data_IF_987628706185
#
_entry.id   IF_987628706185
#
_cell.length_a   1.000
_cell.length_b   1.000
_cell.length_c   1.000
_cell.angle_alpha   90.00
_cell.angle_beta   90.00
_cell.angle_gamma   90.00
#
_symmetry.space_group_name_H-M   'P 1'
#
loop_
_entity.id
_entity.type
_entity.pdbx_description
1 polymer ?
#
# COMPACT_ATOMS: atom_id res chain seq x y z
N UNK A 1 -12.09 -37.12 82.81
CA UNK A 1 -13.22 -36.99 81.74
C UNK A 1 -12.16 -36.89 80.34
N UNK A 2 -12.70 -37.99 79.61
CA UNK A 2 -11.69 -38.32 78.52
C UNK A 2 -12.45 -37.92 77.68
N UNK A 3 -12.83 -37.35 75.92
CA UNK A 3 -13.17 -37.04 74.82
C UNK A 3 -12.64 -37.24 73.61
N UNK A 4 -12.75 -38.13 73.24
CA UNK A 4 -12.13 -39.10 71.75
C UNK A 4 -11.73 -38.11 70.63
N UNK A 5 -11.09 -37.45 70.19
CA UNK A 5 -11.26 -37.11 69.01
C UNK A 5 -10.76 -37.88 67.82
N UNK A 6 -11.54 -37.49 66.83
CA UNK A 6 -11.91 -38.75 65.97
C UNK A 6 -10.85 -38.06 64.15
N UNK A 7 -9.87 -38.42 63.71
CA UNK A 7 -9.41 -38.27 63.10
C UNK A 7 -9.64 -39.13 61.75
N UNK A 8 -10.20 -37.88 60.62
CA UNK A 8 -10.79 -37.60 59.11
C UNK A 8 -9.69 -38.03 58.13
N UNK A 9 -9.00 -39.08 57.35
CA UNK A 9 -8.71 -39.68 56.37
C UNK A 9 -9.07 -38.63 55.44
N UNK A 10 -8.34 -37.63 54.70
CA UNK A 10 -8.86 -36.60 52.88
C UNK A 10 -7.90 -37.52 52.69
N UNK A 11 -8.67 -38.43 51.42
CA UNK A 11 -7.80 -38.92 50.11
C UNK A 11 -8.39 -37.89 49.34
N UNK A 12 -6.36 -37.57 49.22
CA UNK A 12 -6.03 -36.54 47.86
C UNK A 12 -6.18 -37.83 46.36
N UNK A 13 -7.31 -37.41 45.06
CA UNK A 13 -7.42 -37.93 44.23
C UNK A 13 -6.14 -37.16 43.72
N UNK A 14 -5.34 -37.65 43.54
CA UNK A 14 -4.00 -37.29 42.33
C UNK A 14 -4.67 -37.33 41.16
N UNK A 15 -4.74 -36.45 40.05
CA UNK A 15 -5.36 -36.45 38.92
C UNK A 15 -3.74 -36.88 38.13
N UNK A 16 -3.73 -37.30 37.70
CA UNK A 16 -2.30 -37.60 36.93
C UNK A 16 -2.53 -37.00 35.28
N UNK A 17 -2.16 -35.80 35.25
CA UNK A 17 -1.93 -35.03 33.66
C UNK A 17 -1.06 -36.00 32.82
N UNK A 18 -1.39 -36.74 32.11
CA UNK A 18 -0.51 -36.85 31.49
C UNK A 18 -0.05 -35.84 30.46
N UNK A 19 1.26 -35.84 29.79
CA UNK A 19 1.71 -34.92 29.01
C UNK A 19 1.16 -35.51 28.04
N UNK A 20 0.44 -34.66 27.04
CA UNK A 20 0.06 -34.81 25.66
C UNK A 20 1.30 -34.68 24.70
N UNK A 21 1.79 -36.09 24.21
CA UNK A 21 3.10 -35.56 23.55
C UNK A 21 2.61 -35.10 22.25
N UNK A 22 3.74 -33.74 22.24
CA UNK A 22 3.83 -33.07 21.17
C UNK A 22 4.40 -33.65 19.88
N UNK A 23 3.49 -33.75 18.84
CA UNK A 23 3.65 -34.75 17.46
C UNK A 23 4.91 -34.02 17.41
N UNK A 24 6.04 -34.76 17.24
CA UNK A 24 6.99 -34.27 16.49
C UNK A 24 6.55 -33.87 15.07
N UNK A 25 7.65 -33.01 14.40
CA UNK A 25 7.16 -32.24 13.20
C UNK A 25 7.03 -33.41 12.14
N UNK A 26 6.73 -34.06 11.13
CA UNK A 26 7.25 -34.86 10.36
C UNK A 26 7.76 -34.53 9.42
N UNK A 27 8.86 -35.08 8.66
CA UNK A 27 9.46 -34.04 8.24
C UNK A 27 9.03 -33.03 6.67
N UNK A 28 9.77 -32.43 6.54
CA UNK A 28 8.92 -31.53 5.86
C UNK A 28 9.60 -31.79 4.14
N UNK A 29 7.99 -31.78 3.07
CA UNK A 29 8.65 -32.21 1.93
C UNK A 29 9.57 -31.21 1.58
N UNK A 30 10.55 -31.48 0.87
CA UNK A 30 11.30 -30.37 0.38
C UNK A 30 10.74 -29.54 -1.02
N UNK A 31 9.86 -30.00 -1.60
CA UNK A 31 9.20 -29.79 -2.87
C UNK A 31 8.58 -28.18 -2.63
N UNK A 32 8.09 -28.83 -1.22
CA UNK A 32 6.94 -27.22 -0.81
C UNK A 32 7.57 -25.96 -0.73
N UNK A 33 7.59 -24.75 -0.99
CA UNK A 33 8.51 -23.97 -0.94
C UNK A 33 8.02 -23.52 0.73
N UNK A 34 9.29 -23.09 1.73
CA UNK A 34 8.82 -22.49 3.06
C UNK A 34 8.10 -21.84 3.07
N UNK A 35 7.15 -21.30 3.68
CA UNK A 35 6.79 -19.76 3.93
C UNK A 35 8.19 -19.40 5.15
N UNK A 36 8.50 -17.82 4.45
CA UNK A 36 9.58 -17.24 5.15
C UNK A 36 8.73 -16.68 6.88
N UNK A 37 9.95 -16.84 7.34
CA UNK A 37 9.47 -16.61 9.04
C UNK A 37 10.07 -15.01 8.76
N UNK A 38 9.24 -14.21 8.48
CA UNK A 38 9.21 -12.61 8.79
C UNK A 38 8.68 -11.76 9.33
N UNK A 39 9.10 -10.95 10.10
CA UNK A 39 8.80 -10.12 11.55
C UNK A 39 8.96 -8.68 10.96
N UNK A 40 7.87 -7.83 11.52
CA UNK A 40 7.75 -6.32 11.15
C UNK A 40 9.21 -5.55 12.17
N UNK A 41 9.69 -4.36 11.62
CA UNK A 41 11.12 -3.50 12.19
C UNK A 41 11.54 -3.03 11.71
N UNK A 42 12.36 -1.62 12.03
CA UNK A 42 12.36 -1.96 13.75
C UNK A 42 11.22 -1.59 14.27
N UNK A 43 10.11 -0.68 13.79
CA UNK A 43 9.20 -0.45 14.28
C UNK A 43 7.91 -1.48 14.02
N UNK A 44 7.28 -2.04 15.09
CA UNK A 44 6.32 -3.17 14.95
C UNK A 44 5.05 -2.02 15.28
N UNK A 45 3.79 -3.04 14.66
CA UNK A 45 2.90 -2.87 14.08
C UNK A 45 2.26 -2.19 15.46
N UNK A 46 0.94 -1.27 15.22
CA UNK A 46 -0.17 -0.66 16.13
C UNK A 46 -1.06 -1.91 16.59
N UNK A 47 -1.20 -3.04 16.10
CA UNK A 47 -1.74 -4.12 16.71
C UNK A 47 -0.88 -5.42 16.42
N UNK A 48 -0.68 -6.53 16.97
CA UNK A 48 -0.25 -7.83 16.53
C UNK A 48 -0.66 -8.43 15.23
N UNK A 49 0.05 -8.46 14.40
CA UNK A 49 -0.33 -9.28 13.12
C UNK A 49 -0.13 -10.98 13.22
N UNK A 50 -1.07 -11.28 12.89
CA UNK A 50 -1.26 -13.16 13.30
C UNK A 50 -0.21 -13.67 11.94
N UNK A 51 0.74 -13.98 12.53
CA UNK A 51 2.06 -14.29 11.51
C UNK A 51 2.71 -15.82 11.81
N UNK A 52 2.04 -16.56 12.67
CA UNK A 52 2.86 -17.46 13.68
C UNK A 52 1.51 -18.85 13.68
N UNK A 53 0.47 -18.38 12.70
CA UNK A 53 -0.39 -19.26 11.86
C UNK A 53 0.09 -20.74 11.68
N UNK A 54 -0.12 -22.29 11.79
CA UNK A 54 0.53 -23.00 11.94
C UNK A 54 -0.35 -23.63 10.80
N UNK A 55 -0.12 -24.34 9.49
CA UNK A 55 -0.76 -25.33 8.52
C UNK A 55 -0.61 -26.68 8.71
N UNK A 56 -1.32 -27.54 8.27
CA UNK A 56 -1.47 -28.61 7.83
C UNK A 56 -0.20 -29.48 6.51
N UNK A 57 0.58 -30.01 7.15
CA UNK A 57 1.85 -29.85 6.66
C UNK A 57 1.60 -31.74 4.98
N UNK A 58 0.46 -32.16 5.35
CA UNK A 58 -0.46 -33.01 4.66
C UNK A 58 -0.85 -32.72 3.47
N UNK A 59 -1.53 -31.66 3.94
CA UNK A 59 -2.60 -30.89 2.75
C UNK A 59 -1.92 -29.48 2.06
N UNK A 60 -1.17 -30.28 0.66
CA UNK A 60 -0.47 -29.74 -0.50
C UNK A 60 -1.36 -29.84 -1.55
N UNK A 61 -1.84 -28.76 -2.67
CA UNK A 61 -1.98 -28.98 -3.96
C UNK A 61 -1.43 -28.05 -4.28
N UNK A 62 -0.87 -29.15 -5.61
CA UNK A 62 0.24 -28.60 -6.47
C UNK A 62 -0.78 -27.88 -7.82
N UNK A 63 -0.83 -26.69 -8.51
CA UNK A 63 -1.48 -26.77 -9.20
C UNK A 63 -0.72 -26.99 -10.60
N UNK A 64 -1.81 -27.65 -11.90
CA UNK A 64 -0.58 -27.98 -13.04
C UNK A 64 -1.32 -27.35 -13.85
N UNK A 65 -0.49 -26.36 -14.69
CA UNK A 65 -0.65 -25.33 -15.90
C UNK A 65 -1.68 -26.06 -16.82
N UNK A 66 -2.26 -25.58 -17.89
CA UNK A 66 -2.51 -25.93 -18.98
C UNK A 66 -2.03 -26.18 -19.99
N UNK A 67 -2.11 -26.25 -21.32
CA UNK A 67 -1.16 -25.92 -22.59
C UNK A 67 -0.94 -24.28 -22.58
N UNK A 68 0.16 -24.24 -23.74
CA UNK A 68 0.13 -23.11 -23.63
C UNK A 68 -1.43 -22.30 -24.34
N UNK A 69 -1.56 -21.20 -23.98
CA UNK A 69 -2.98 -20.56 -23.98
C UNK A 69 -3.96 -20.75 -23.51
N UNK A 70 -3.58 -21.47 -22.69
CA UNK A 70 -5.53 -22.23 -21.80
C UNK A 70 -5.39 -20.94 -20.79
N UNK A 71 -6.96 -21.22 -20.38
CA UNK A 71 -6.65 -20.42 -19.04
C UNK A 71 -6.42 -20.97 -17.76
N UNK A 72 -5.90 -20.94 -16.56
CA UNK A 72 -5.70 -21.33 -15.77
C UNK A 72 -6.79 -21.02 -14.23
N UNK A 73 -7.20 -19.99 -14.30
CA UNK A 73 -7.84 -19.46 -13.73
C UNK A 73 -8.98 -20.34 -12.89
N UNK A 74 -9.88 -21.69 -13.71
CA UNK A 74 -10.22 -22.13 -13.10
C UNK A 74 -9.51 -23.15 -12.30
N UNK A 75 -8.32 -23.59 -12.44
CA UNK A 75 -7.61 -24.71 -11.80
C UNK A 75 -7.17 -24.17 -10.24
N UNK A 76 -6.48 -22.77 -10.62
CA UNK A 76 -6.11 -22.08 -9.55
C UNK A 76 -7.30 -22.05 -8.77
N UNK A 77 -8.40 -21.92 -9.02
CA UNK A 77 -9.28 -21.61 -8.00
C UNK A 77 -9.65 -23.36 -7.21
N UNK A 78 -9.92 -24.11 -8.20
CA UNK A 78 -9.93 -26.00 -7.97
C UNK A 78 -9.15 -25.68 -6.27
N UNK A 79 -7.93 -25.42 -6.70
CA UNK A 79 -6.89 -25.98 -5.98
C UNK A 79 -6.60 -25.07 -4.34
N UNK A 80 -7.06 -23.41 -4.59
CA UNK A 80 -7.08 -22.87 -3.85
C UNK A 80 -8.52 -23.15 -2.53
N UNK A 81 -9.43 -23.74 -3.48
CA UNK A 81 -10.60 -24.35 -2.61
C UNK A 81 -10.27 -25.62 -1.86
N UNK A 82 -9.48 -26.47 -2.83
CA UNK A 82 -9.19 -27.89 -1.90
C UNK A 82 -8.28 -27.97 -1.12
N UNK A 83 -7.64 -26.62 -1.20
CA UNK A 83 -6.49 -26.72 0.23
C UNK A 83 -6.83 -25.65 1.42
N UNK A 84 -7.92 -24.69 1.32
CA UNK A 84 -8.80 -23.76 2.11
C UNK A 84 -8.75 -24.60 3.35
N UNK A 85 -8.62 -23.36 4.68
CA UNK A 85 -8.52 -24.54 5.77
C UNK A 85 -7.53 -25.00 6.09
N UNK A 86 -6.03 -24.41 6.29
CA UNK A 86 -5.19 -25.12 6.65
C UNK A 86 -3.95 -25.93 5.67
N UNK A 87 -4.39 -25.73 4.37
CA UNK A 87 -3.42 -26.01 3.77
C UNK A 87 -2.47 -24.91 3.04
N UNK A 88 -1.45 -25.53 2.39
CA UNK A 88 -0.88 -25.01 1.29
C UNK A 88 -0.99 -25.36 -0.31
N UNK A 89 -1.40 -24.13 -1.11
CA UNK A 89 -1.14 -23.95 -2.76
C UNK A 89 0.14 -23.69 -3.02
N UNK A 90 0.36 -24.68 -4.44
CA UNK A 90 1.98 -24.23 -5.06
C UNK A 90 1.83 -23.77 -6.15
N UNK A 91 1.81 -22.82 -6.70
CA UNK A 91 1.99 -22.16 -7.45
C UNK A 91 3.59 -22.84 -8.28
N UNK A 92 3.92 -22.88 -8.50
CA UNK A 92 5.52 -23.28 -9.18
C UNK A 92 6.06 -23.39 -10.88
N UNK A 93 5.10 -23.06 -11.68
CA UNK A 93 5.06 -22.51 -13.08
C UNK A 93 4.89 -21.52 -13.46
N UNK A 94 4.39 -21.70 -15.15
CA UNK A 94 3.73 -20.25 -15.65
C UNK A 94 2.34 -20.65 -15.56
N UNK A 95 2.43 -19.60 -15.63
CA UNK A 95 0.26 -20.00 -15.46
C UNK A 95 -0.35 -18.63 -15.92
N UNK A 96 -1.72 -18.70 -17.01
CA UNK A 96 -2.55 -17.66 -18.01
C UNK A 96 -3.74 -17.69 -16.79
N UNK A 97 -4.38 -16.26 -16.57
CA UNK A 97 -5.08 -16.29 -16.11
C UNK A 97 -6.21 -15.28 -17.05
N UNK A 98 -6.95 -16.00 -17.71
CA UNK A 98 -7.95 -15.30 -18.71
C UNK A 98 -9.41 -14.74 -18.38
N UNK A 99 -9.61 -15.79 -17.66
CA UNK A 99 -11.45 -15.46 -16.68
C UNK A 99 -11.10 -14.60 -15.46
N UNK A 100 -12.11 -14.18 -15.12
CA UNK A 100 -11.83 -13.35 -13.77
C UNK A 100 -12.12 -14.56 -12.78
N UNK A 101 -11.48 -13.99 -11.50
CA UNK A 101 -11.43 -15.11 -10.02
C UNK A 101 -11.45 -14.53 -8.87
N UNK A 102 -12.60 -14.41 -8.32
CA UNK A 102 -13.06 -14.33 -6.71
C UNK A 102 -12.16 -15.57 -5.80
N UNK A 103 -11.46 -14.52 -5.22
CA UNK A 103 -10.51 -15.50 -4.09
C UNK A 103 -11.15 -14.69 -2.95
N UNK A 104 -12.06 -13.90 -2.85
CA UNK A 104 -12.77 -14.16 -1.22
C UNK A 104 -13.50 -15.01 -0.38
N UNK A 105 -13.32 -16.10 -0.39
CA UNK A 105 -13.59 -17.04 0.46
C UNK A 105 -12.08 -17.78 0.85
N UNK A 106 -11.14 -17.33 0.70
CA UNK A 106 -9.43 -17.92 1.40
C UNK A 106 -9.62 -17.90 3.10
N UNK A 107 -9.57 -18.86 3.08
CA UNK A 107 -9.43 -19.02 4.79
C UNK A 107 -7.96 -19.60 5.40
N UNK A 108 -7.32 -19.25 6.38
CA UNK A 108 -6.04 -20.05 6.88
C UNK A 108 -5.71 -20.70 6.02
N UNK A 109 -5.08 -20.34 5.08
CA UNK A 109 -3.83 -20.80 3.57
C UNK A 109 -2.86 -20.46 3.89
N UNK A 110 -1.93 -21.11 3.18
CA UNK A 110 -0.38 -20.67 2.42
C UNK A 110 -0.50 -20.55 1.23
N UNK A 111 -0.14 -19.76 0.45
CA UNK A 111 0.23 -19.95 -1.06
C UNK A 111 1.17 -19.48 -1.41
N UNK A 112 2.38 -20.64 -2.08
CA UNK A 112 3.63 -20.47 -2.04
C UNK A 112 3.14 -20.19 -4.24
N UNK A 113 3.78 -18.68 -4.35
CA UNK A 113 3.83 -18.23 -5.80
C UNK A 113 5.05 -18.52 -5.92
N UNK A 114 5.91 -19.26 -6.81
CA UNK A 114 7.66 -19.41 -6.92
C UNK A 114 7.29 -19.25 -8.26
N UNK A 115 6.01 -19.42 -9.07
CA UNK A 115 6.41 -19.32 -10.76
C UNK A 115 5.85 -18.00 -10.81
N UNK A 116 5.03 -17.99 -12.51
CA UNK A 116 4.77 -16.91 -12.72
C UNK A 116 3.08 -16.97 -13.15
N UNK A 117 2.66 -15.81 -12.75
CA UNK A 117 1.45 -16.05 -13.08
C UNK A 117 1.02 -14.58 -13.97
N UNK A 118 0.49 -14.78 -15.14
CA UNK A 118 0.70 -13.38 -16.07
C UNK A 118 -1.19 -13.86 -16.66
N UNK A 119 -1.48 -12.17 -16.52
CA UNK A 119 -2.90 -11.63 -17.43
C UNK A 119 -2.76 -11.77 -18.73
N UNK A 120 -3.86 -12.55 -19.44
CA UNK A 120 -4.09 -12.69 -20.77
C UNK A 120 -4.70 -11.12 -21.95
N UNK A 121 -3.80 -11.13 -22.50
CA UNK A 121 -3.99 -9.33 -22.86
C UNK A 121 -5.39 -9.05 -24.39
N UNK A 122 -6.58 -10.04 -23.93
CA UNK A 122 -7.85 -9.81 -24.49
C UNK A 122 -8.72 -8.62 -23.71
N UNK A 123 -7.95 -7.51 -24.62
CA UNK A 123 -8.64 -6.08 -23.75
C UNK A 123 -10.59 -6.07 -24.35
N UNK A 124 -10.46 -6.61 -25.19
CA UNK A 124 -12.07 -6.30 -25.20
C UNK A 124 -13.27 -7.03 -24.71
N UNK A 125 -12.49 -8.42 -23.91
CA UNK A 125 -13.28 -9.54 -22.91
C UNK A 125 -13.00 -8.49 -21.64
N UNK A 126 -11.88 -8.33 -21.32
CA UNK A 126 -11.86 -7.68 -20.28
C UNK A 126 -12.33 -6.64 -19.80
N UNK A 127 -12.14 -5.42 -20.94
CA UNK A 127 -13.39 -3.95 -20.47
C UNK A 127 -14.99 -4.67 -20.00
N UNK A 128 -15.02 -6.23 -20.64
CA UNK A 128 -16.75 -6.08 -19.79
C UNK A 128 -16.87 -7.31 -19.15
N UNK A 129 -15.46 -7.62 -18.81
CA UNK A 129 -15.20 -8.99 -17.25
C UNK A 129 -14.48 -8.33 -16.14
N UNK A 130 -14.32 -7.31 -16.05
CA UNK A 130 -13.33 -6.63 -14.97
C UNK A 130 -14.03 -7.10 -13.40
N UNK A 131 -14.23 -6.92 -12.57
CA UNK A 131 -14.43 -6.61 -11.14
C UNK A 131 -14.21 -5.19 -10.85
N UNK A 132 -15.16 -5.21 -10.64
CA UNK A 132 -15.54 -2.97 -10.42
C UNK A 132 -15.12 -3.20 -8.67
N UNK A 133 -14.40 -1.83 -8.39
CA UNK A 133 -14.62 -1.52 -7.14
C UNK A 133 -14.94 -0.11 -7.21
N UNK A 134 -16.18 0.19 -6.14
CA UNK A 134 -16.54 1.35 -6.08
C UNK A 134 -15.89 2.49 -5.55
N UNK A 135 -14.35 2.84 -5.34
CA UNK A 135 -13.53 3.55 -5.56
C UNK A 135 -13.04 4.10 -6.75
N UNK A 136 -12.70 5.21 -6.81
CA UNK A 136 -12.02 5.57 -8.16
C UNK A 136 -12.05 4.89 -9.30
N UNK A 137 -13.06 4.56 -9.73
CA UNK A 137 -13.65 3.83 -11.15
C UNK A 137 -12.68 2.20 -11.32
N UNK A 138 -12.09 1.75 -9.53
CA UNK A 138 -11.34 0.91 -9.78
C UNK A 138 -11.56 -0.24 -10.27
N UNK A 139 -10.92 -1.32 -11.38
CA UNK A 139 -11.41 -2.25 -11.44
C UNK A 139 -10.29 -3.43 -11.06
N UNK A 140 -10.42 -4.79 -11.44
CA UNK A 140 -8.97 -5.55 -10.99
C UNK A 140 -9.79 -6.75 -12.14
N UNK A 141 -8.65 -7.82 -12.49
CA UNK A 141 -8.98 -9.61 -13.03
C UNK A 141 -8.99 -10.22 -11.59
N UNK A 142 -8.53 -9.85 -10.52
CA UNK A 142 -9.11 -11.12 -9.02
C UNK A 142 -8.99 -9.63 -8.37
N UNK A 143 -9.78 -10.66 -7.32
CA UNK A 143 -9.90 -10.37 -6.24
C UNK A 143 -9.75 -11.04 -4.96
N UNK A 144 -8.67 -10.50 -3.98
CA UNK A 144 -8.11 -11.41 -2.79
C UNK A 144 -9.18 -10.93 -1.60
N UNK A 145 -9.49 -11.88 -0.69
CA UNK A 145 -10.05 -11.17 0.67
C UNK A 145 -10.27 -12.69 1.55
N UNK A 146 -10.73 -12.58 2.65
CA UNK A 146 -10.46 -14.19 3.62
C UNK A 146 -10.18 -13.28 4.82
N UNK A 147 -9.28 -14.53 5.43
CA UNK A 147 -8.89 -14.56 6.79
C UNK A 147 -7.74 -15.20 6.79
N UNK A 148 -6.52 -14.65 7.42
CA UNK A 148 -5.76 -15.65 7.85
C UNK A 148 -4.28 -16.31 6.39
N UNK A 149 -4.23 -15.36 5.42
CA UNK A 149 -3.50 -15.58 4.31
C UNK A 149 -2.25 -15.77 4.18
N UNK A 150 -1.09 -16.66 3.75
CA UNK A 150 0.03 -16.00 3.58
C UNK A 150 0.42 -16.25 2.26
N UNK A 151 0.53 -15.00 1.14
CA UNK A 151 1.26 -15.25 0.19
C UNK A 151 2.78 -14.94 -0.31
N UNK A 152 3.14 -15.64 -0.58
CA UNK A 152 4.87 -15.71 -0.65
C UNK A 152 5.68 -16.11 -1.99
N UNK A 153 6.09 -15.51 -2.56
CA UNK A 153 7.05 -15.77 -3.68
C UNK A 153 8.68 -16.33 -3.53
N UNK A 154 9.03 -16.05 -2.80
CA UNK A 154 10.37 -16.72 -2.34
C UNK A 154 11.57 -15.83 -3.04
N UNK A 155 11.27 -14.94 -3.56
CA UNK A 155 12.34 -14.09 -4.34
C UNK A 155 11.88 -14.38 -5.65
N UNK A 156 11.58 -15.25 -6.44
CA UNK A 156 11.33 -15.63 -7.76
C UNK A 156 9.95 -15.15 -8.08
N UNK A 157 8.90 -15.62 -7.65
CA UNK A 157 7.65 -15.66 -7.54
C UNK A 157 7.00 -14.38 -8.39
N UNK A 158 5.93 -14.08 -9.53
CA UNK A 158 6.40 -12.78 -10.64
C UNK A 158 4.36 -13.16 -10.82
N UNK A 159 3.72 -12.16 -10.60
CA UNK A 159 2.88 -11.18 -10.93
C UNK A 159 3.22 -10.57 -11.92
N UNK A 160 2.69 -10.53 -13.45
CA UNK A 160 2.78 -9.68 -14.41
C UNK A 160 1.28 -9.73 -15.39
N UNK A 161 1.29 -7.87 -15.40
CA UNK A 161 -0.29 -7.55 -15.95
C UNK A 161 -0.34 -7.55 -17.29
N UNK A 162 0.98 -7.70 -17.91
CA UNK A 162 1.33 -7.62 -19.59
C UNK A 162 0.47 -5.79 -19.93
N UNK A 163 1.04 -5.18 -18.98
CA UNK A 163 0.19 -3.43 -19.10
C UNK A 163 0.76 -2.87 -20.18
N UNK A 164 2.01 -3.57 -20.51
CA UNK A 164 2.20 -2.60 -22.49
C UNK A 164 1.45 -2.53 -23.40
N UNK A 165 0.27 -3.43 -23.25
CA UNK A 165 -0.94 -3.55 -24.06
C UNK A 165 -2.07 -2.18 -23.64
N UNK A 166 -2.05 -2.54 -22.57
CA UNK A 166 -3.19 -1.40 -21.84
C UNK A 166 -2.51 -0.14 -21.78
N UNK A 167 -1.54 0.22 -21.80
CA UNK A 167 -1.04 1.22 -22.09
C UNK A 167 -0.54 2.04 -23.88
N UNK A 168 -0.78 1.37 -24.90
CA UNK A 168 -0.44 1.62 -25.75
C UNK A 168 -2.00 1.96 -26.32
N UNK A 169 -3.19 0.96 -25.76
CA UNK A 169 -4.87 1.00 -26.31
C UNK A 169 -4.82 2.46 -25.60
N UNK A 170 -4.77 2.48 -24.34
CA UNK A 170 -5.39 3.86 -23.50
C UNK A 170 -4.38 4.91 -23.94
N UNK A 171 -3.45 5.04 -24.65
CA UNK A 171 -3.18 6.12 -25.39
C UNK A 171 -3.90 6.38 -26.87
N UNK A 172 -4.42 5.32 -27.45
CA UNK A 172 -4.85 5.06 -28.66
C UNK A 172 -6.54 5.55 -28.27
N UNK A 173 -6.79 5.27 -27.24
CA UNK A 173 -8.52 5.18 -26.14
C UNK A 173 -8.40 5.80 -25.35
N UNK A 174 -8.88 7.20 -24.73
CA UNK A 174 -8.45 7.54 -23.98
C UNK A 174 -9.69 7.35 -23.00
N UNK A 175 -11.07 6.38 -22.97
CA UNK A 175 -11.46 5.52 -22.47
C UNK A 175 -11.74 4.42 -21.99
N UNK A 176 -10.59 4.03 -22.09
CA UNK A 176 -9.84 2.49 -21.78
C UNK A 176 -9.73 2.26 -20.27
N UNK A 177 -10.29 1.99 -19.77
CA UNK A 177 -10.22 1.53 -18.15
C UNK A 177 -8.95 0.12 -18.05
N UNK A 178 -8.43 0.66 -17.22
CA UNK A 178 -7.41 -0.16 -16.42
C UNK A 178 -6.70 -1.18 -15.72
N UNK A 179 -6.85 -2.14 -15.86
CA UNK A 179 -6.82 -2.87 -14.13
C UNK A 179 -5.88 -3.06 -13.37
N UNK A 180 -6.02 -2.71 -12.14
CA UNK A 180 -5.13 -2.78 -11.01
C UNK A 180 -4.34 -4.29 -10.90
N UNK A 181 -3.49 -4.43 -11.11
CA UNK A 181 -2.63 -5.96 -10.92
C UNK A 181 -2.87 -6.78 -9.91
N UNK A 182 -3.12 -6.18 -8.52
CA UNK A 182 -3.10 -6.76 -7.20
C UNK A 182 -4.38 -5.94 -6.47
N UNK A 183 -5.89 -6.57 -6.25
CA UNK A 183 -6.60 -6.04 -5.37
C UNK A 183 -6.97 -6.89 -4.53
N UNK A 184 -7.12 -6.32 -2.88
CA UNK A 184 -7.53 -7.10 -2.24
C UNK A 184 -9.22 -6.69 -1.87
N UNK A 185 -10.15 -7.09 -1.14
CA UNK A 185 -11.19 -6.69 -0.89
C UNK A 185 -11.86 -7.73 0.59
N UNK A 186 -11.25 -7.46 1.82
CA UNK A 186 -11.59 -7.94 2.88
C UNK A 186 -10.72 -8.57 3.23
N UNK A 187 -9.66 -8.38 3.32
CA UNK A 187 -8.37 -9.46 3.51
C UNK A 187 -7.64 -9.46 5.41
N UNK A 188 -8.38 -9.94 6.00
CA UNK A 188 -7.79 -9.66 7.64
C UNK A 188 -6.84 -11.03 8.31
N UNK A 189 -5.79 -10.51 8.41
CA UNK A 189 -4.41 -10.98 9.23
C UNK A 189 -3.88 -11.99 7.68
N UNK A 190 -2.53 -11.95 8.55
CA UNK A 190 -1.27 -12.89 7.61
C UNK A 190 -0.22 -11.74 6.59
N UNK A 191 0.48 -11.98 5.41
CA UNK A 191 1.72 -11.48 4.96
C UNK A 191 1.34 -12.11 3.16
N UNK A 192 2.54 -10.65 2.45
CA UNK A 192 2.22 -10.73 1.08
C UNK A 192 3.90 -9.98 1.30
N UNK A 193 5.16 -11.59 0.86
CA UNK A 193 6.29 -11.38 0.53
C UNK A 193 6.61 -11.80 -0.29
N UNK A 194 7.87 -11.08 -1.26
CA UNK A 194 8.78 -11.90 -1.74
C UNK A 194 8.64 -11.99 -3.00
N UNK A 195 7.25 -11.22 -3.46
CA UNK A 195 7.01 -11.44 -4.70
C UNK A 195 7.42 -10.30 -5.87
N UNK A 196 7.49 -10.30 -7.05
CA UNK A 196 7.65 -9.56 -8.30
C UNK A 196 6.45 -8.98 -8.58
N UNK A 197 6.19 -7.70 -8.53
CA UNK A 197 4.98 -7.36 -9.31
C UNK A 197 5.48 -6.65 -10.49
N UNK A 198 4.73 -6.86 -11.98
CA UNK A 198 5.54 -6.47 -13.17
C UNK A 198 4.34 -5.73 -14.36
N UNK A 199 4.76 -4.92 -14.33
CA UNK A 199 3.96 -4.53 -15.93
C UNK A 199 2.61 -4.19 -15.58
N UNK A 200 2.53 -3.43 -14.26
CA UNK A 200 0.84 -3.19 -13.94
C UNK A 200 0.30 -2.28 -15.49
N UNK A 201 -0.94 -1.92 -15.21
CA UNK A 201 -1.88 -1.83 -16.41
C UNK A 201 -2.21 -0.42 -15.55
N UNK A 202 -2.31 0.10 -14.38
CA UNK A 202 -2.78 0.98 -13.20
C UNK A 202 -1.90 0.38 -12.01
N UNK A 203 -2.97 1.15 -11.14
CA UNK A 203 -1.72 0.88 -9.53
C UNK A 203 -1.28 -0.69 -9.73
N UNK A 204 -0.30 -0.72 -9.08
CA UNK A 204 0.27 -1.89 -9.06
C UNK A 204 -0.98 -2.51 -7.77
N UNK A 205 -1.17 -2.76 -6.66
CA UNK A 205 -2.01 -2.75 -5.63
C UNK A 205 -3.05 -2.15 -5.24
N UNK A 206 -3.77 -2.41 -4.88
CA UNK A 206 -5.28 -1.44 -3.95
C UNK A 206 -5.24 -2.40 -2.37
N UNK A 207 -5.42 -2.57 -1.61
CA UNK A 207 -5.51 -2.83 -0.10
C UNK A 207 -6.71 -2.58 0.34
N UNK A 208 -7.64 -3.00 0.17
CA UNK A 208 -9.00 -2.36 0.29
C UNK A 208 -9.70 -3.26 1.35
N UNK A 209 -10.49 -2.62 2.37
CA UNK A 209 -11.39 -3.11 3.39
C UNK A 209 -10.39 -4.58 4.32
N UNK A 210 -9.67 -4.10 4.45
CA UNK A 210 -8.48 -4.99 4.86
C UNK A 210 -8.03 -4.44 6.60
N UNK A 211 -7.45 -5.49 7.11
CA UNK A 211 -6.49 -5.34 7.91
C UNK A 211 -5.55 -6.48 8.94
N UNK A 212 -4.57 -6.19 9.50
CA UNK A 212 -3.70 -6.96 10.05
C UNK A 212 -2.72 -7.77 8.80
N UNK A 213 -2.33 -7.07 8.13
CA UNK A 213 -1.37 -7.52 7.19
C UNK A 213 -0.27 -6.64 7.15
N UNK A 214 1.20 -8.00 6.87
CA UNK A 214 2.60 -7.64 6.95
C UNK A 214 3.10 -7.83 5.22
N UNK A 215 3.94 -6.74 4.89
CA UNK A 215 3.98 -6.95 3.31
C UNK A 215 5.42 -6.75 3.31
N UNK A 216 6.08 -7.56 2.81
CA UNK A 216 7.28 -7.75 2.81
C UNK A 216 8.43 -7.58 1.94
N UNK A 217 9.56 -7.31 1.60
CA UNK A 217 10.48 -8.08 0.80
C UNK A 217 10.06 -8.45 -0.73
N UNK A 218 9.57 -6.87 -1.30
CA UNK A 218 8.72 -6.87 -2.54
C UNK A 218 9.22 -6.40 -3.85
N UNK A 219 9.61 -6.67 -5.26
CA UNK A 219 9.83 -6.11 -5.88
C UNK A 219 9.49 -5.84 -6.96
N UNK A 220 8.94 -4.42 -7.31
CA UNK A 220 7.58 -3.94 -8.09
C UNK A 220 8.31 -2.98 -9.46
N UNK A 221 8.59 -3.29 -10.53
CA UNK A 221 8.40 -2.76 -11.39
C UNK A 221 7.72 -2.33 -12.80
N UNK A 222 7.38 -1.13 -13.50
CA UNK A 222 6.23 -1.10 -14.42
C UNK A 222 7.37 0.38 -15.30
N UNK A 223 7.58 0.14 -16.39
CA UNK A 223 7.85 0.96 -17.29
C UNK A 223 6.97 0.64 -18.87
N UNK A 224 6.87 1.68 -19.59
CA UNK A 224 6.19 1.88 -21.20
C UNK A 224 7.30 1.40 -21.71
N UNK A 225 7.73 0.80 -22.87
CA UNK A 225 8.49 0.41 -24.02
C UNK A 225 8.20 1.08 -25.20
N UNK A 226 7.04 2.59 -25.13
CA UNK A 226 6.50 2.84 -26.49
C UNK A 226 6.42 3.94 -25.92
N UNK A 227 6.23 5.10 -27.13
CA UNK A 227 5.50 6.34 -26.53
C UNK A 227 4.54 6.36 -25.87
N UNK A 228 3.54 5.69 -25.54
CA UNK A 228 2.56 5.77 -24.94
C UNK A 228 2.94 6.02 -23.36
N UNK A 229 2.55 7.02 -22.39
CA UNK A 229 2.62 7.14 -21.04
C UNK A 229 2.06 6.28 -20.12
N UNK A 230 2.94 5.14 -19.34
CA UNK A 230 2.41 4.43 -18.76
C UNK A 230 2.17 5.42 -17.21
N UNK A 231 0.70 5.79 -17.03
CA UNK A 231 0.39 6.30 -15.29
C UNK A 231 -0.45 5.88 -14.92
N UNK A 232 -0.48 6.55 -13.36
CA UNK A 232 -1.17 5.66 -12.17
C UNK A 232 -0.35 4.70 -12.34
N UNK A 233 0.67 4.25 -11.85
CA UNK A 233 1.63 3.17 -11.80
C UNK A 233 1.92 3.05 -10.05
N UNK A 234 0.67 3.78 -9.41
CA UNK A 234 0.99 3.20 -7.39
C UNK A 234 1.48 1.83 -6.80
N UNK A 235 2.64 1.85 -6.58
CA UNK A 235 3.21 0.78 -5.83
C UNK A 235 2.11 0.13 -4.95
N UNK A 236 1.45 0.57 -3.71
CA UNK A 236 1.06 0.57 -2.73
C UNK A 236 -0.38 1.53 -2.07
N UNK A 237 -1.68 0.92 -2.96
CA UNK A 237 -2.94 2.31 -2.52
C UNK A 237 -3.45 1.28 -1.19
N UNK A 238 -3.55 1.76 0.02
CA UNK A 238 -4.46 1.67 0.62
C UNK A 238 -5.91 2.39 1.22
N UNK A 239 -6.94 1.85 1.36
CA UNK A 239 -8.39 2.33 1.38
C UNK A 239 -9.34 1.65 1.98
N UNK A 240 -9.57 1.99 3.01
CA UNK A 240 -10.66 1.47 4.33
C UNK A 240 -9.56 0.94 5.14
N UNK A 241 -8.46 0.76 5.57
CA UNK A 241 -7.52 -0.43 5.39
C UNK A 241 -7.01 -0.04 6.92
N UNK A 242 -6.28 -0.58 7.82
CA UNK A 242 -6.27 -0.89 9.68
C UNK A 242 -5.30 -1.43 9.33
N UNK A 243 -3.97 -1.54 10.22
CA UNK A 243 -2.98 -2.14 11.29
C UNK A 243 -2.01 -3.26 9.86
N UNK A 244 -1.62 -2.45 8.88
CA UNK A 244 -0.81 -2.84 7.66
C UNK A 244 0.81 -2.07 8.15
N UNK A 245 1.86 -3.24 8.34
CA UNK A 245 2.77 -3.02 7.45
C UNK A 245 3.53 -2.72 6.19
N UNK A 246 3.92 -2.00 5.61
CA UNK A 246 4.52 -2.40 4.06
C UNK A 246 6.15 -1.97 4.31
N UNK A 247 7.12 -2.93 4.30
CA UNK A 247 8.37 -2.75 4.44
C UNK A 247 9.33 -3.53 3.51
N UNK A 248 10.55 -3.19 3.49
CA UNK A 248 12.26 -3.71 3.09
C UNK A 248 11.68 -3.89 1.33
N UNK A 249 11.28 -2.90 0.60
CA UNK A 249 11.01 -3.22 -0.79
C UNK A 249 11.41 -2.65 -1.51
N UNK A 250 11.23 -2.81 -2.86
CA UNK A 250 12.13 -2.02 -4.25
C UNK A 250 10.92 -1.87 -5.08
N UNK A 251 10.67 -0.09 -5.23
CA UNK A 251 9.55 -0.08 -5.91
C UNK A 251 10.14 1.27 -7.25
N UNK A 252 9.93 0.60 -8.52
CA UNK A 252 10.68 1.19 -9.06
C UNK A 252 9.16 1.58 -10.56
N UNK A 253 8.83 2.87 -10.67
CA UNK A 253 7.53 3.03 -11.47
C UNK A 253 7.55 4.21 -11.74
N UNK A 254 6.56 5.24 -11.93
CA UNK A 254 6.03 6.30 -12.60
C UNK A 254 5.02 7.15 -12.21
N UNK A 255 4.29 6.97 -10.34
CA UNK A 255 3.73 7.59 -9.55
C UNK A 255 3.57 7.02 -8.24
N UNK A 256 3.06 7.40 -7.41
CA UNK A 256 3.12 6.66 -5.69
C UNK A 256 3.70 5.80 -5.33
N UNK A 257 4.36 5.99 -4.67
CA UNK A 257 5.56 5.18 -4.16
C UNK A 257 4.46 4.16 -2.71
N UNK A 258 3.83 5.13 -2.11
CA UNK A 258 2.65 4.41 -1.26
C UNK A 258 1.66 5.68 -1.66
N UNK A 259 0.42 5.42 -1.42
CA UNK A 259 -0.90 6.35 -1.23
C UNK A 259 -1.72 6.20 -0.41
N UNK A 260 -1.86 6.76 0.82
CA UNK A 260 -2.94 6.59 1.66
C UNK A 260 -4.24 6.98 1.68
N UNK A 261 -5.03 6.32 0.84
CA UNK A 261 -6.33 7.08 0.47
C UNK A 261 -7.43 6.89 1.63
N UNK A 262 -8.57 7.22 1.67
CA UNK A 262 -9.95 7.79 2.22
C UNK A 262 -9.88 5.78 3.32
N UNK A 263 -9.86 6.59 4.93
CA UNK A 263 -10.07 5.93 5.76
C UNK A 263 -8.87 4.47 6.15
N UNK A 264 -7.68 4.94 5.88
CA UNK A 264 -6.00 4.38 6.29
C UNK A 264 -5.98 4.48 7.30
N UNK A 265 -5.20 3.87 8.53
CA UNK A 265 -4.91 4.10 9.98
C UNK A 265 -4.50 2.99 10.06
N UNK A 266 -3.27 3.49 11.41
CA UNK A 266 -2.43 2.57 12.03
C UNK A 266 -1.81 2.29 10.71
N UNK A 267 -0.92 2.88 10.07
CA UNK A 267 0.13 2.22 8.86
C UNK A 267 1.75 2.58 9.13
N UNK A 268 2.43 1.33 8.88
CA UNK A 268 3.77 1.36 9.17
C UNK A 268 4.33 1.79 7.60
N UNK A 269 4.89 2.30 7.57
CA UNK A 269 6.27 1.86 5.81
C UNK A 269 7.52 2.49 6.29
N UNK A 270 8.27 1.38 5.66
CA UNK A 270 9.81 1.29 6.59
C UNK A 270 10.28 0.97 5.58
N UNK A 271 11.76 1.38 4.82
CA UNK A 271 12.58 0.55 4.57
C UNK A 271 12.51 0.49 3.08
N UNK A 272 11.78 1.10 2.60
CA UNK A 272 11.43 1.27 0.99
C UNK A 272 12.54 2.11 0.35
N UNK A 273 12.82 1.15 -1.18
CA UNK A 273 13.56 2.50 -2.13
C UNK A 273 12.60 2.34 -3.16
N UNK A 274 12.31 3.10 -3.31
CA UNK A 274 11.33 3.68 -4.36
C UNK A 274 12.66 4.92 -5.65
N UNK A 275 11.84 4.45 -6.77
CA UNK A 275 12.60 5.25 -7.95
C UNK A 275 11.62 5.75 -9.01
N UNK A 276 11.66 6.81 -9.44
CA UNK A 276 10.56 7.47 -10.36
C UNK A 276 9.60 8.13 -9.66
N UNK A 277 9.37 7.29 -8.67
CA UNK A 277 7.68 7.76 -7.94
C UNK A 277 7.31 9.60 -7.97
N UNK A 278 6.37 9.74 -7.69
CA UNK A 278 5.48 10.42 -7.34
C UNK A 278 5.62 11.05 -5.57
N UNK A 279 6.30 10.13 -4.86
CA UNK A 279 6.74 10.50 -3.49
C UNK A 279 5.82 8.87 -2.63
N UNK A 280 5.83 9.24 -1.09
CA UNK A 280 5.10 8.47 -0.05
C UNK A 280 3.69 9.45 0.28
N UNK A 281 2.78 9.53 -0.47
CA UNK A 281 1.34 10.36 0.00
C UNK A 281 0.33 10.02 0.31
N UNK A 282 -0.20 11.39 1.10
CA UNK A 282 -1.55 10.68 1.80
C UNK A 282 -2.32 11.32 0.98
N UNK A 283 -3.50 10.67 0.67
CA UNK A 283 -4.52 11.23 -0.70
C UNK A 283 -4.75 10.60 -2.19
N UNK A 284 -5.16 11.27 -2.92
CA UNK A 284 -5.89 12.91 -2.48
C UNK A 284 -6.78 12.64 -1.73
N UNK A 285 -7.29 13.40 -1.15
CA UNK A 285 -8.40 13.49 0.16
C UNK A 285 -9.56 14.33 0.04
N UNK A 286 -10.83 14.54 0.32
CA UNK A 286 -11.70 15.72 -0.24
C UNK A 286 -12.21 15.68 -1.32
N UNK A 287 -12.05 14.25 -1.98
CA UNK A 287 -12.26 14.49 -3.55
C UNK A 287 -13.92 14.40 -3.86
N UNK A 288 -14.56 14.00 -3.00
CA UNK A 288 -15.89 13.75 -3.10
C UNK A 288 -16.81 15.09 -2.46
N UNK A 289 -17.66 15.13 -2.62
CA UNK A 289 -18.82 16.15 -1.37
C UNK A 289 -19.52 14.85 -0.54
N UNK A 290 -19.67 15.63 0.36
CA UNK A 290 -20.97 14.41 1.19
C UNK A 290 -19.58 13.08 2.23
N UNK A 291 -18.51 13.40 1.57
CA UNK A 291 -17.77 12.52 2.13
C UNK A 291 -16.86 12.71 3.17
N UNK A 292 -16.37 12.12 4.14
CA UNK A 292 -15.63 12.59 5.41
C UNK A 292 -14.21 11.43 5.38
N UNK A 293 -13.17 11.72 5.00
CA UNK A 293 -11.85 11.09 4.88
C UNK A 293 -11.24 11.40 5.92
N UNK A 294 -10.66 9.90 6.35
CA UNK A 294 -9.54 9.85 7.54
C UNK A 294 -8.55 9.23 7.03
N UNK A 295 -7.29 9.75 7.70
CA UNK A 295 -6.14 9.18 7.69
C UNK A 295 -5.59 9.48 8.82
N UNK A 296 -5.23 8.49 9.99
CA UNK A 296 -4.52 9.26 10.65
C UNK A 296 -2.87 7.57 11.52
N UNK A 297 -2.50 8.11 12.39
CA UNK A 297 -1.65 7.25 12.53
C UNK A 297 -0.61 6.55 12.06
N UNK A 298 0.06 6.75 10.87
CA UNK A 298 0.94 6.57 10.17
C UNK A 298 2.57 6.95 10.46
N UNK A 299 3.52 5.88 10.86
CA UNK A 299 4.53 6.44 10.66
C UNK A 299 5.55 5.58 9.76
N UNK A 300 6.36 6.66 8.94
CA UNK A 300 6.65 6.36 7.47
C UNK A 300 8.54 6.80 8.23
N UNK A 301 9.43 5.23 7.92
CA UNK A 301 10.28 5.55 8.36
C UNK A 301 11.69 4.39 7.60
N UNK A 302 12.79 5.40 7.30
CA UNK A 302 14.17 5.27 6.97
C UNK A 302 13.54 4.42 5.61
N UNK A 303 13.48 5.52 4.64
CA UNK A 303 12.85 5.49 2.82
C UNK A 303 13.93 6.30 2.37
N UNK A 304 14.18 5.45 1.39
CA UNK A 304 15.07 5.98 0.27
C UNK A 304 14.31 6.51 -1.26
N UNK A 305 14.02 7.43 -1.39
CA UNK A 305 13.35 8.11 -2.40
C UNK A 305 14.52 8.53 -3.23
N UNK A 306 14.31 8.49 -4.99
CA UNK A 306 15.45 8.51 -5.72
C UNK A 306 14.96 9.06 -7.15
N UNK A 307 15.04 9.90 -7.80
CA UNK A 307 14.37 10.71 -8.87
C UNK A 307 13.10 10.62 -8.45
N UNK A 308 12.53 11.15 -7.56
CA UNK A 308 11.07 11.67 -7.73
C UNK A 308 10.60 12.33 -7.68
N UNK A 309 9.21 12.83 -7.93
CA UNK A 309 8.92 14.50 -7.94
C UNK A 309 8.38 14.67 -6.31
N UNK A 310 8.45 14.10 -5.65
CA UNK A 310 8.17 14.74 -3.87
C UNK A 310 8.76 13.30 -3.30
N UNK A 311 9.24 13.61 -1.90
CA UNK A 311 9.73 12.17 -1.26
C UNK A 311 8.74 12.29 -0.49
N UNK A 312 8.48 13.28 0.51
CA UNK A 312 6.96 13.40 1.33
C UNK A 312 5.84 13.97 0.94
N UNK A 313 4.39 13.44 0.74
CA UNK A 313 3.24 14.27 -0.10
C UNK A 313 2.03 14.21 0.63
N UNK A 314 1.18 15.08 0.96
CA UNK A 314 -0.14 15.49 1.31
C UNK A 314 -0.95 16.23 -0.05
N UNK A 315 -1.89 15.54 -0.41
CA UNK A 315 -2.97 16.06 -1.48
C UNK A 315 -4.22 15.88 -0.94
N UNK A 316 -4.30 17.61 -0.94
CA UNK A 316 -5.79 17.87 -0.47
C UNK A 316 -6.62 17.92 -1.38
N UNK A 317 -8.30 18.53 -2.10
CA UNK A 317 -8.47 18.69 -2.47
C UNK A 317 -8.94 19.96 -1.99
N UNK A 318 -9.33 21.40 -2.79
CA UNK A 318 -10.51 22.59 -2.03
C UNK A 318 -11.82 21.83 -1.53
N UNK A 319 -12.16 23.22 -1.11
CA UNK A 319 -13.83 22.94 -0.62
C UNK A 319 -14.89 23.15 -1.55
N UNK A 320 -14.32 23.73 -2.38
CA UNK A 320 -15.58 23.52 -3.84
C UNK A 320 -16.02 21.93 -4.33
N UNK A 321 -17.16 22.39 -4.16
CA UNK A 321 -17.72 20.94 -4.70
C UNK A 321 -17.26 20.67 -6.11
N UNK A 322 -17.07 19.04 -6.05
CA UNK A 322 -17.28 18.53 -7.61
C UNK A 322 -17.58 19.48 -8.59
N UNK A 323 -17.13 20.02 -9.88
CA UNK A 323 -18.03 20.56 -10.79
C UNK A 323 -18.08 19.16 -11.95
N UNK A 324 -19.30 18.93 -12.36
CA UNK A 324 -19.52 17.97 -13.16
C UNK A 324 -19.07 18.66 -14.69
N UNK A 325 -18.22 18.34 -15.35
CA UNK A 325 -17.78 18.62 -16.38
C UNK A 325 -16.88 18.18 -17.26
N UNK A 326 -17.92 17.61 -18.75
CA UNK A 326 -17.28 16.63 -19.61
C UNK A 326 -17.04 14.97 -19.34
N UNK A 327 -16.25 14.65 -19.96
CA UNK A 327 -15.71 13.02 -19.66
C UNK A 327 -14.79 12.89 -19.66
N UNK A 328 -13.53 12.44 -18.63
CA UNK A 328 -14.41 12.41 -17.38
C UNK A 328 -15.10 13.18 -16.58
N UNK A 329 -16.06 12.70 -16.02
CA UNK A 329 -16.86 13.97 -15.23
C UNK A 329 -16.47 14.91 -14.23
N UNK A 330 -15.26 14.65 -13.53
CA UNK A 330 -15.12 15.20 -12.60
C UNK A 330 -13.84 15.87 -12.23
N UNK A 331 -14.12 17.30 -11.67
CA UNK A 331 -12.90 18.12 -11.25
C UNK A 331 -13.55 17.33 -9.45
N UNK A 332 -12.72 16.85 -8.77
CA UNK A 332 -12.27 17.24 -7.30
C UNK A 332 -12.77 17.84 -6.37
N UNK A 333 -13.70 17.69 -5.24
CA UNK A 333 -13.27 18.73 -4.01
C UNK A 333 -14.36 18.56 -3.46
N UNK A 334 -14.85 19.58 -2.47
CA UNK A 334 -16.02 19.44 -1.44
C UNK A 334 -16.68 18.52 -0.17
N UNK A 335 -15.58 17.16 -0.22
CA UNK A 335 -15.36 16.58 0.80
C UNK A 335 -14.66 16.85 1.98
N UNK A 336 -14.79 16.55 3.23
CA UNK A 336 -14.20 17.00 4.47
C UNK A 336 -13.46 16.07 5.21
N UNK A 337 -12.76 15.85 6.17
CA UNK A 337 -11.89 14.77 7.07
C UNK A 337 -10.96 15.07 7.42
N UNK A 338 -10.11 14.61 8.11
CA UNK A 338 -8.89 14.95 8.62
C UNK A 338 -7.76 14.12 8.49
N UNK A 339 -6.54 14.43 8.31
CA UNK A 339 -4.92 14.06 8.66
C UNK A 339 -4.56 14.45 9.74
N UNK A 340 -4.31 13.41 10.74
CA UNK A 340 -3.73 13.48 11.86
C UNK A 340 -2.72 12.28 12.58
N UNK A 341 -1.52 12.59 13.23
CA UNK A 341 -0.77 11.63 13.85
C UNK A 341 -0.01 11.05 12.64
N UNK A 342 0.70 12.14 11.38
CA UNK A 342 1.44 11.64 10.56
C UNK A 342 3.08 12.36 11.04
N UNK A 343 3.95 10.79 10.52
CA UNK A 343 5.58 11.27 11.24
C UNK A 343 6.00 10.75 9.80
N UNK A 344 7.02 11.53 8.86
CA UNK A 344 7.92 11.09 8.31
C UNK A 344 9.54 10.84 8.98
N UNK A 345 10.26 10.20 9.23
CA UNK A 345 11.16 10.28 9.91
C UNK A 345 12.15 9.50 8.57
N UNK A 346 13.76 10.25 8.95
CA UNK A 346 14.70 9.34 8.13
C UNK A 346 14.35 9.07 6.58
N UNK A 347 14.17 9.86 5.69
CA UNK A 347 13.78 10.20 4.61
C UNK A 347 14.91 10.27 3.77
N UNK A 348 15.42 9.72 2.97
CA UNK A 348 16.67 9.91 1.99
C UNK A 348 15.85 10.44 0.70
N UNK A 349 16.52 12.03 0.76
CA UNK A 349 16.29 12.47 -0.51
C UNK A 349 17.29 12.03 -1.83
N UNK A 350 17.71 11.65 -2.84
CA UNK A 350 18.35 11.59 -3.97
C UNK A 350 17.81 11.83 -5.25
N UNK A 351 18.45 13.11 -5.72
CA UNK A 351 17.61 13.44 -7.22
C UNK A 351 16.20 13.71 -7.29
N UNK A 352 15.75 13.78 -6.11
CA UNK A 352 14.31 14.72 -5.94
C UNK A 352 14.25 15.87 -6.45
N UNK A 353 12.84 15.81 -6.83
CA UNK A 353 12.31 17.66 -6.94
C UNK A 353 12.00 18.53 -5.68
N UNK A 354 11.35 17.79 -5.22
CA UNK A 354 10.75 18.28 -3.67
C UNK A 354 10.78 17.32 -2.67
N UNK A 355 11.56 18.23 -1.59
CA UNK A 355 11.22 16.87 0.10
C UNK A 355 9.81 16.97 0.39
N UNK A 356 9.19 17.89 0.65
CA UNK A 356 7.98 17.96 0.93
C UNK A 356 7.07 18.72 0.49
N UNK A 357 5.67 18.08 -0.13
CA UNK A 357 4.84 19.14 -0.33
C UNK A 357 3.31 18.67 0.82
N UNK A 358 3.05 19.56 0.94
CA UNK A 358 1.88 20.04 1.68
C UNK A 358 0.74 20.92 0.43
N UNK A 359 -0.27 19.94 -0.33
CA UNK A 359 -1.28 20.82 -0.88
C UNK A 359 -2.69 20.89 -0.93
N UNK A 360 -3.54 21.09 0.11
CA UNK A 360 -4.57 21.39 0.19
C UNK A 360 -5.42 22.45 -1.23
N UNK A 361 -4.31 23.21 -2.19
CA UNK A 361 -5.65 23.33 -3.58
C UNK A 361 -4.88 22.31 -4.00
N UNK A 362 -4.81 20.93 -4.21
CA UNK A 362 -4.62 19.28 -5.48
C UNK A 362 -6.06 19.43 -6.22
N UNK A 363 -5.07 19.78 -7.78
CA UNK A 363 -6.66 19.40 -8.55
C UNK A 363 -7.47 20.73 -9.02
N UNK A 364 -7.04 21.85 -8.29
CA UNK A 364 -7.68 23.24 -8.50
C UNK A 364 -7.58 23.73 -9.66
N UNK A 365 -8.62 24.53 -9.80
CA UNK A 365 -8.91 25.19 -11.87
C UNK A 365 -7.59 26.20 -11.40
N UNK A 366 -7.66 26.63 -10.69
CA UNK A 366 -6.54 27.88 -10.43
C UNK A 366 -6.53 28.55 -8.99
N UNK A 367 -5.11 29.03 -7.89
CA UNK A 367 -5.27 29.83 -7.39
C UNK A 367 -6.19 30.46 -6.37
N UNK A 368 -7.01 31.35 -7.14
CA UNK A 368 -8.22 32.17 -6.92
C UNK A 368 -9.63 30.54 -6.04
N UNK A 369 -9.65 29.51 -6.81
CA UNK A 369 -10.64 28.36 -6.43
C UNK A 369 -10.30 28.14 -4.81
N UNK A 370 -8.77 27.92 -4.78
CA UNK A 370 -8.44 27.34 -4.04
C UNK A 370 -8.65 28.64 -2.43
N UNK A 371 -8.40 29.38 -2.23
CA UNK A 371 -8.31 30.86 -1.88
C UNK A 371 -10.32 30.85 -1.31
N UNK A 372 -10.43 31.14 -2.64
CA UNK A 372 -12.26 31.27 -2.33
C UNK A 372 -12.69 30.21 -1.59
N UNK A 373 -12.42 28.83 -1.70
CA UNK A 373 -13.08 27.77 -1.48
C UNK A 373 -11.82 26.83 -0.80
N UNK A 374 -11.36 26.61 0.60
CA UNK A 374 -10.34 26.11 1.15
C UNK A 374 -10.83 25.20 1.41
N UNK A 375 -10.02 24.19 1.87
CA UNK A 375 -10.20 22.67 2.20
C UNK A 375 -11.05 22.83 3.20
N UNK A 376 -12.26 21.12 3.36
CA UNK A 376 -12.28 21.17 4.24
C UNK A 376 -11.99 19.70 5.17
N UNK A 377 -11.01 19.22 4.93
CA UNK A 377 -10.16 18.45 5.22
C UNK A 377 -9.04 18.83 5.84
N UNK A 378 -8.69 18.29 7.59
CA UNK A 378 -7.71 19.68 8.36
C UNK A 378 -6.61 18.42 8.61
N UNK A 379 -5.56 19.36 8.66
CA UNK A 379 -4.13 18.51 8.91
C UNK A 379 -3.41 19.41 10.19
N UNK A 380 -3.62 17.69 10.83
CA UNK A 380 -3.11 18.21 12.17
C UNK A 380 -1.65 17.11 12.60
N UNK A 381 -1.05 17.39 13.41
CA UNK A 381 -0.44 16.71 13.69
C UNK A 381 0.45 15.71 13.21
N UNK A 382 1.50 16.74 12.19
CA UNK A 382 2.55 16.07 11.03
C UNK A 382 3.78 16.77 11.52
N UNK A 383 4.45 15.74 11.21
CA UNK A 383 5.97 15.46 11.45
C UNK A 383 6.68 15.30 10.22
N UNK A 384 7.69 16.11 10.09
CA UNK A 384 8.73 15.99 8.81
C UNK A 384 10.04 15.53 9.76
N UNK A 385 10.89 14.62 9.84
CA UNK A 385 11.68 14.56 10.95
C UNK A 385 13.02 14.02 9.73
N UNK A 386 14.30 14.25 9.92
CA UNK A 386 15.58 13.82 9.58
C UNK A 386 15.36 13.45 8.18
N UNK A 387 15.47 14.52 7.39
CA UNK A 387 14.96 14.27 5.75
C UNK A 387 16.86 15.26 5.42
N UNK A 388 17.00 14.57 4.75
CA UNK A 388 18.17 15.09 4.12
C UNK A 388 18.79 14.63 2.22
N UNK A 389 19.65 14.89 1.71
CA UNK A 389 19.98 14.83 0.64
C UNK A 389 19.88 15.97 -0.60
N UNK A 390 19.90 15.61 -1.59
CA UNK A 390 19.88 16.39 -3.09
C UNK A 390 18.68 15.81 -3.98
N UNK A 391 18.06 17.76 -4.02
CA UNK A 391 17.43 17.98 -4.91
C UNK A 391 17.57 17.83 -6.58
N UNK A 392 17.31 17.46 -7.41
CA UNK A 392 17.07 17.95 -8.79
C UNK A 392 17.40 19.10 -9.61
N UNK A 393 16.88 19.89 -9.28
CA UNK A 393 16.86 21.17 -9.77
C UNK A 393 15.95 21.37 -10.87
N UNK A 394 14.87 20.74 -10.48
CA UNK A 394 13.70 21.09 -12.16
C UNK A 394 13.14 22.55 -11.23
N UNK A 395 13.07 22.42 -10.00
CA UNK A 395 12.32 23.63 -9.30
C UNK A 395 13.58 24.84 -8.47
N UNK A 396 14.41 24.72 -8.56
CA UNK A 396 15.57 25.04 -8.11
C UNK A 396 15.47 26.38 -8.24
N UNK A 397 15.68 27.08 -6.93
CA UNK A 397 16.27 27.17 -5.52
C UNK A 397 15.04 25.87 -4.45
N UNK A 398 13.96 26.35 -5.12
CA UNK A 398 12.51 25.53 -4.15
C UNK A 398 12.71 24.16 -4.26
N UNK A 399 12.83 23.77 -2.76
CA UNK A 399 13.13 22.39 -1.93
C UNK A 399 11.73 21.88 -1.57
N UNK A 400 10.90 22.90 -1.27
CA UNK A 400 9.35 22.16 -0.72
C UNK A 400 8.42 23.30 -0.78
N UNK A 401 7.24 22.73 -0.60
CA UNK A 401 6.04 23.37 -0.67
C UNK A 401 5.31 22.81 0.74
N UNK A 402 4.99 23.73 1.62
CA UNK A 402 3.93 23.86 2.89
C UNK A 402 2.72 24.63 2.57
N UNK A 403 1.58 24.16 1.67
CA UNK A 403 0.43 25.18 1.07
C UNK A 403 -0.76 24.24 1.95
N UNK A 404 -1.17 25.26 2.79
CA UNK A 404 -2.13 25.22 3.46
C UNK A 404 -3.59 26.28 3.14
N UNK A 405 -4.73 25.51 3.14
CA UNK A 405 -6.07 25.99 2.59
C UNK A 405 -6.39 27.48 3.23
N UNK A 406 -6.26 28.02 4.66
CA UNK A 406 -6.85 28.71 5.40
C UNK A 406 -5.87 28.12 6.57
N UNK A 407 -5.78 29.20 7.66
CA UNK A 407 -5.13 29.32 8.82
C UNK A 407 -5.91 28.31 9.84
N UNK A 408 -7.03 28.13 9.49
CA UNK A 408 -7.64 26.92 10.51
C UNK A 408 -7.65 25.35 9.81
N UNK A 409 -6.63 25.37 8.72
CA UNK A 409 -6.65 24.15 7.79
C UNK A 409 -5.40 23.16 8.24
N UNK A 410 -4.13 24.03 8.99
CA UNK A 410 -3.07 23.13 9.35
C UNK A 410 -3.15 23.51 10.91
N UNK A 411 -3.02 22.55 11.63
CA UNK A 411 -2.20 22.66 13.09
C UNK A 411 -1.35 22.11 13.54
N UNK A 412 -0.18 22.29 14.27
CA UNK A 412 0.75 21.75 14.92
C UNK A 412 1.42 20.93 13.40
N UNK A 413 1.75 21.57 12.24
CA UNK A 413 2.77 21.05 10.81
C UNK A 413 4.14 21.10 11.63
N UNK A 414 4.76 20.33 11.34
CA UNK A 414 6.09 20.31 12.23
C UNK A 414 7.00 19.59 11.43
N UNK A 415 8.41 20.79 11.39
CA UNK A 415 9.64 19.99 10.44
C UNK A 415 10.97 19.91 11.66
N UNK A 416 11.50 18.94 11.60
CA UNK A 416 13.14 18.71 12.46
C UNK A 416 14.21 18.18 11.84
N UNK A 417 15.65 18.71 11.76
CA UNK A 417 16.72 18.88 10.92
C UNK A 417 16.52 18.35 9.49
N UNK A 418 15.43 18.88 9.04
CA UNK A 418 15.28 18.71 7.30
C UNK A 418 16.43 19.82 6.73
N UNK A 419 17.51 18.85 5.83
CA UNK A 419 19.05 19.44 5.22
C UNK A 419 19.28 19.17 3.92
N UNK A 420 18.81 19.66 2.85
CA UNK A 420 18.83 19.52 1.66
C UNK A 420 19.72 20.34 0.95
N UNK A 421 20.42 19.73 -0.17
CA UNK A 421 21.46 20.45 -1.19
C UNK A 421 21.08 20.58 -2.51
N UNK A 422 20.52 21.82 -2.83
CA UNK A 422 20.85 22.12 -4.73
C UNK A 422 21.60 22.12 -5.38
N UNK A 423 21.40 21.50 -6.50
CA UNK A 423 22.71 21.37 -7.73
C UNK A 423 22.88 22.99 -7.95
N UNK A 424 22.17 24.07 -7.97
CA UNK A 424 23.03 25.51 -8.13
C UNK A 424 23.53 25.83 -6.80
N UNK A 425 23.80 25.24 -5.80
CA UNK A 425 24.65 25.61 -4.54
C UNK A 425 23.92 26.68 -3.88
N UNK A 426 22.42 27.03 -4.72
CA UNK A 426 21.86 28.40 -3.53
C UNK A 426 20.96 27.50 -2.34
N UNK A 427 21.28 28.24 -1.36
CA UNK A 427 20.05 27.74 0.11
C UNK A 427 18.94 27.02 -0.53
N UNK A 428 18.48 26.03 -0.17
CA UNK A 428 17.08 25.72 -0.28
C UNK A 428 16.02 26.49 0.46
N UNK A 429 14.99 26.67 -0.60
CA UNK A 429 13.83 27.63 -0.04
C UNK A 429 12.69 26.90 -0.19
N UNK A 430 11.97 27.53 0.72
CA UNK A 430 10.54 26.33 1.18
C UNK A 430 9.19 27.18 0.79
N UNK A 431 8.62 27.39 -0.09
CA UNK A 431 6.85 27.81 -0.39
C UNK A 431 6.23 27.71 0.84
N UNK A 432 5.85 28.58 1.55
CA UNK A 432 4.74 28.12 2.43
C UNK A 432 3.31 29.51 2.32
N UNK A 433 2.81 28.89 3.18
CA UNK A 433 1.22 29.16 3.28
C UNK A 433 0.35 28.92 4.08
N UNK A 434 -0.05 29.85 5.62
CA UNK A 434 -0.62 29.71 6.64
C UNK A 434 0.50 28.70 7.38
N UNK A 435 1.34 28.43 7.26
CA UNK A 435 2.19 27.93 8.52
C UNK A 435 2.43 28.73 9.33
N UNK A 436 2.96 27.62 10.69
CA UNK A 436 3.65 27.99 12.12
C UNK A 436 5.34 28.04 11.91
N UNK A 437 5.71 29.40 11.42
CA UNK A 437 7.35 28.96 11.06
C UNK A 437 7.92 29.02 12.09
N UNK A 438 8.09 28.82 13.45
CA UNK A 438 8.76 28.98 14.34
C UNK A 438 8.71 26.97 15.08
N UNK A 439 7.79 26.44 14.15
CA UNK A 439 7.69 25.04 14.44
C UNK A 439 8.47 24.02 13.05
N UNK A 440 9.26 25.07 11.94
CA UNK A 440 9.64 24.33 10.83
C UNK A 440 11.47 24.63 11.14
N UNK A 441 12.35 23.56 11.07
CA UNK A 441 13.50 23.43 11.11
C UNK A 441 13.83 22.86 9.54
N UNK A 442 14.31 23.68 8.70
CA UNK A 442 14.36 23.50 7.65
C UNK A 442 15.56 24.04 6.99
N UNK A 443 16.63 23.93 8.25
CA UNK A 443 18.10 24.07 7.34
C UNK A 443 18.32 25.46 7.66
N UNK A 444 17.49 26.30 8.24
CA UNK A 444 17.71 27.32 8.58
C UNK A 444 17.36 28.58 7.58
N UNK A 445 17.13 28.31 6.65
CA UNK A 445 15.93 28.78 4.93
C UNK A 445 14.83 29.07 5.86
N UNK A 446 14.60 30.10 6.07
CA UNK A 446 12.83 30.79 6.16
C UNK A 446 12.24 30.41 5.19
N UNK A 447 10.80 30.66 5.32
CA UNK A 447 9.57 30.11 4.22
C UNK A 447 9.51 31.34 3.70
N UNK A 448 8.97 31.35 1.82
CA UNK A 448 8.83 32.37 1.27
C UNK A 448 7.84 32.00 1.27
N UNK A 449 6.58 33.35 0.46
CA UNK A 449 5.76 33.20 0.27
C UNK A 449 5.16 32.44 -0.99
N UNK A 450 4.13 31.60 -1.10
CA UNK A 450 3.77 30.74 -1.78
C UNK A 450 3.07 31.42 -3.17
#
# INVERSE_FOLDING_TARGET
MITKGAVGLLAGLLLAFSPQAAAHPGPKDPRVPQRPNIQPGPYQPYKAIPLDTRRDRHKVCYVKPGRKGDDDAPKIRAALRKCNNGGTVVLDKEYTIRTPLDLRFLKHIDIALTGTVEFGTDLEFWQQNFFHFHFQDACSWWVWGGEDIHLYGAGTGTIHGNGQAWYDEAAANGSTVRPILFLTDGWHGGSITGLKLRHSPNWHNLIANSSDILISDMDIFSRSTSEAWASNLDGWDTFRTDNVVIQNSNINHDDDCVSFKPNSTNIIVQGLHCNGSHGISVGSLGNYPYQYDIVSDLYIYNNTMANTTTAARLKVWPGAEAIKKGNPPWVGGGGAGYVRNVTYDTMINDNNNLAIQIDQCYGAINASECEDHPSKVILTDVLFKNMWGTANGADDPVAGQLICGSEDSCDNIRAENVTLTNPSGEPPQWKCRFQDEELLDLGGVGCIPA
#
